data_IF_829697250086
#
_entry.id   IF_829697250086
#
_cell.length_a   1.000
_cell.length_b   1.000
_cell.length_c   1.000
_cell.angle_alpha   90.00
_cell.angle_beta   90.00
_cell.angle_gamma   90.00
#
_symmetry.space_group_name_H-M   'P 1'
#
loop_
_entity.id
_entity.type
_entity.pdbx_description
1 polymer ?
#
# COMPACT_ATOMS: atom_id res chain seq x y z
N UNK A 1 17.90 -18.92 15.13
CA UNK A 1 18.54 -18.34 14.23
C UNK A 1 18.36 -18.68 12.79
N UNK A 2 17.31 -19.63 12.46
CA UNK A 2 17.04 -19.66 10.91
C UNK A 2 16.53 -18.26 10.47
N UNK A 3 14.98 -18.35 11.10
CA UNK A 3 14.41 -17.15 10.84
C UNK A 3 14.90 -16.08 10.58
N UNK A 4 16.12 -16.00 11.73
CA UNK A 4 16.80 -14.30 11.78
C UNK A 4 17.29 -14.21 10.13
N UNK A 5 18.15 -15.38 10.34
CA UNK A 5 19.59 -15.67 8.96
C UNK A 5 18.49 -15.05 8.10
N UNK A 6 17.32 -15.70 7.73
CA UNK A 6 16.16 -15.54 6.10
C UNK A 6 15.72 -14.52 6.97
N UNK A 7 15.52 -13.97 7.41
CA UNK A 7 14.88 -11.99 7.43
C UNK A 7 16.37 -11.26 7.11
N UNK A 8 17.11 -11.36 7.70
CA UNK A 8 18.84 -10.41 7.02
C UNK A 8 18.85 -10.58 5.46
N UNK A 9 18.81 -12.11 5.04
CA UNK A 9 19.01 -12.48 3.26
C UNK A 9 17.72 -11.92 3.18
N UNK A 10 16.52 -12.22 2.98
CA UNK A 10 15.56 -11.51 2.93
C UNK A 10 15.43 -10.18 2.12
N UNK A 11 15.87 -9.60 3.42
CA UNK A 11 15.94 -7.98 3.43
C UNK A 11 17.05 -7.17 3.07
N UNK A 12 18.90 -8.16 2.45
CA UNK A 12 19.53 -7.65 1.71
C UNK A 12 19.43 -7.90 0.45
N UNK A 13 18.22 -9.03 0.07
CA UNK A 13 18.00 -9.58 -1.18
C UNK A 13 16.94 -8.41 -2.19
N UNK A 14 15.82 -8.02 -0.99
CA UNK A 14 14.96 -6.79 -1.52
C UNK A 14 15.29 -5.48 -1.29
N UNK A 15 16.48 -5.34 -0.73
CA UNK A 15 17.27 -3.96 -0.83
C UNK A 15 18.22 -3.93 -1.86
N UNK A 16 18.89 -4.56 -2.55
CA UNK A 16 19.67 -4.46 -3.99
C UNK A 16 18.33 -4.12 -4.96
N UNK A 17 17.64 -5.16 -4.83
CA UNK A 17 16.48 -5.40 -6.03
C UNK A 17 15.79 -3.67 -6.15
N UNK A 18 15.52 -2.98 -4.74
CA UNK A 18 15.37 -1.88 -4.60
C UNK A 18 15.92 -0.83 -5.30
N UNK A 19 17.25 -0.86 -4.58
CA UNK A 19 18.34 0.04 -5.28
C UNK A 19 18.10 -0.04 -6.78
N UNK A 20 18.12 -1.55 -7.71
CA UNK A 20 18.24 -1.38 -8.72
C UNK A 20 16.86 -0.82 -9.93
N UNK A 21 16.17 -0.48 -8.92
CA UNK A 21 14.62 -0.45 -9.48
C UNK A 21 14.42 1.29 -9.19
N UNK A 22 15.29 1.75 -8.54
CA UNK A 22 15.31 3.69 -7.70
C UNK A 22 16.27 4.14 -8.91
N UNK A 23 17.31 3.18 -9.03
CA UNK A 23 18.75 3.69 -9.88
C UNK A 23 18.01 3.35 -11.74
N UNK A 24 17.21 2.91 -12.06
CA UNK A 24 16.78 2.70 -13.57
C UNK A 24 15.52 3.27 -13.67
N UNK A 25 14.50 3.81 -12.46
CA UNK A 25 13.76 4.75 -12.54
C UNK A 25 13.56 5.71 -11.48
N UNK A 26 13.85 6.46 -11.08
CA UNK A 26 14.07 7.59 -9.90
C UNK A 26 12.66 7.87 -9.42
N UNK A 27 12.24 8.33 -10.58
CA UNK A 27 10.69 8.34 -10.53
C UNK A 27 9.79 8.17 -9.84
N UNK A 28 9.82 6.42 -9.34
CA UNK A 28 9.12 5.45 -8.32
C UNK A 28 9.05 6.10 -7.29
N UNK A 29 9.68 7.03 -6.94
CA UNK A 29 9.78 7.36 -5.30
C UNK A 29 9.35 8.65 -5.18
N UNK A 30 8.90 9.31 -5.89
CA UNK A 30 8.12 10.37 -6.12
C UNK A 30 6.04 9.85 -6.27
N UNK A 31 6.01 8.56 -6.51
CA UNK A 31 4.78 8.58 -6.68
C UNK A 31 4.06 8.74 -5.80
N UNK A 32 4.00 8.51 -4.41
CA UNK A 32 3.62 8.40 -3.02
C UNK A 32 3.17 10.13 -3.18
N UNK A 33 3.88 11.20 -3.59
CA UNK A 33 3.98 12.59 -3.30
C UNK A 33 2.77 13.12 -4.48
N UNK A 34 3.52 12.24 -5.66
CA UNK A 34 2.34 12.80 -6.68
C UNK A 34 0.79 12.56 -6.83
N UNK A 35 0.30 11.23 -5.83
CA UNK A 35 -0.49 10.69 -5.72
C UNK A 35 -1.64 11.62 -4.63
N UNK A 36 -0.78 11.83 -3.28
CA UNK A 36 -1.18 12.64 -2.63
C UNK A 36 -1.45 13.61 -2.84
N UNK A 37 -0.99 14.50 -3.73
CA UNK A 37 -1.25 15.82 -4.02
C UNK A 37 -2.56 15.73 -4.86
N UNK A 38 -2.57 14.67 -6.08
CA UNK A 38 -4.29 14.27 -6.30
C UNK A 38 -4.91 14.15 -5.62
N UNK A 39 -5.15 13.46 -4.61
CA UNK A 39 -5.95 12.99 -3.63
C UNK A 39 -6.34 14.36 -2.61
N UNK A 40 -5.49 15.18 -2.39
CA UNK A 40 -5.68 16.46 -1.58
C UNK A 40 -6.17 17.41 -2.53
N UNK A 41 -6.33 17.54 -4.11
CA UNK A 41 -6.68 18.99 -4.65
C UNK A 41 -8.82 18.28 -4.78
N UNK A 42 -8.70 16.97 -4.77
CA UNK A 42 -10.03 16.16 -4.63
C UNK A 42 -10.54 16.38 -3.26
N UNK A 43 -9.92 16.51 -2.88
CA UNK A 43 -10.38 16.83 -1.19
C UNK A 43 -10.93 18.16 -1.04
N UNK A 44 -10.20 19.60 -1.23
CA UNK A 44 -10.27 20.82 -1.67
C UNK A 44 -11.72 20.73 -1.92
N UNK A 45 -11.61 20.53 -3.58
CA UNK A 45 -12.24 20.68 -4.20
C UNK A 45 -13.99 19.58 -3.57
N UNK A 46 -13.91 18.61 -2.83
CA UNK A 46 -15.48 18.17 -2.18
C UNK A 46 -15.80 18.79 -1.23
N UNK A 47 -14.70 19.87 -0.31
CA UNK A 47 -14.89 20.66 0.46
C UNK A 47 -15.37 21.84 -0.23
N UNK A 48 -15.03 22.25 -1.79
CA UNK A 48 -15.31 23.66 -1.41
C UNK A 48 -17.02 24.07 -2.51
N UNK A 49 -17.27 22.76 -3.08
CA UNK A 49 -18.45 22.47 -3.97
C UNK A 49 -19.42 22.04 -2.78
N UNK A 50 -19.30 22.12 -1.64
CA UNK A 50 -20.67 21.99 -0.39
C UNK A 50 -20.81 20.76 -0.39
N UNK A 51 -20.16 19.28 -1.31
CA UNK A 51 -20.61 18.56 -1.10
C UNK A 51 -19.97 17.00 0.13
N UNK A 52 -19.14 18.09 1.15
CA UNK A 52 -18.86 17.45 1.88
C UNK A 52 -19.73 16.97 3.08
N UNK A 53 -20.66 17.48 2.93
CA UNK A 53 -22.49 17.36 3.99
C UNK A 53 -23.20 16.22 3.40
N UNK A 54 -22.90 15.82 2.01
CA UNK A 54 -23.78 15.00 1.19
C UNK A 54 -23.10 13.24 1.30
N UNK A 55 -24.04 12.69 2.13
CA UNK A 55 -23.70 11.08 2.38
C UNK A 55 -23.54 10.40 0.94
N UNK A 56 -24.46 11.06 -0.22
CA UNK A 56 -24.35 10.64 -1.89
C UNK A 56 -22.38 11.15 -2.20
N UNK A 57 -22.29 11.78 -2.05
CA UNK A 57 -20.36 12.26 -1.89
C UNK A 57 -19.43 11.32 -1.59
N UNK A 58 -19.52 11.15 -0.32
CA UNK A 58 -19.08 9.94 0.06
C UNK A 58 -18.23 8.67 -0.52
N UNK A 59 -19.71 8.28 -1.23
CA UNK A 59 -19.88 7.53 -2.25
C UNK A 59 -18.83 7.96 -3.42
N UNK A 60 -19.13 8.41 -4.40
CA UNK A 60 -18.25 9.49 -5.60
C UNK A 60 -16.64 9.42 -5.03
N UNK A 61 -16.37 10.04 -3.80
CA UNK A 61 -15.31 10.25 -3.17
C UNK A 61 -14.29 9.19 -3.35
N UNK A 62 -15.34 8.14 -2.62
CA UNK A 62 -14.65 6.73 -2.61
C UNK A 62 -14.48 5.90 -3.76
N UNK A 63 -14.98 6.15 -4.86
CA UNK A 63 -14.77 5.79 -6.36
C UNK A 63 -13.94 6.17 -6.84
N UNK A 64 -13.31 7.62 -6.88
CA UNK A 64 -12.57 8.24 -7.43
C UNK A 64 -11.20 7.88 -6.54
N UNK A 65 -11.18 7.67 -5.21
CA UNK A 65 -10.15 7.73 -4.47
C UNK A 65 -9.43 5.86 -5.20
N UNK A 66 -10.30 5.57 -5.38
CA UNK A 66 -9.96 4.09 -5.65
C UNK A 66 -9.57 3.99 -6.91
N UNK A 67 -10.23 4.58 -8.16
CA UNK A 67 -9.48 4.77 -9.46
C UNK A 67 -7.89 5.55 -9.29
N UNK A 68 -7.97 6.06 -8.05
CA UNK A 68 -6.74 7.12 -8.00
C UNK A 68 -5.64 6.16 -7.68
N UNK A 69 -5.85 5.48 -6.22
CA UNK A 69 -5.45 4.12 -6.22
C UNK A 69 -5.19 3.29 -7.03
N UNK A 70 -5.62 2.75 -7.72
CA UNK A 70 -5.75 1.91 -9.00
C UNK A 70 -4.64 1.97 -10.26
N UNK A 71 -4.76 3.21 -10.23
CA UNK A 71 -3.47 4.15 -11.04
C UNK A 71 -2.02 3.91 -10.58
N UNK A 72 -2.12 4.61 -9.18
CA UNK A 72 -0.79 4.22 -8.56
C UNK A 72 -0.31 2.69 -8.12
N UNK A 73 -1.52 1.72 -8.30
CA UNK A 73 -1.11 0.40 -8.19
C UNK A 73 -0.38 -0.39 -9.88
N UNK A 74 -1.04 0.45 -10.60
CA UNK A 74 -0.57 -0.09 -12.06
C UNK A 74 1.13 0.67 -12.13
N UNK A 75 1.33 1.85 -11.93
CA UNK A 75 2.64 2.09 -11.63
C UNK A 75 3.77 1.39 -11.38
N UNK A 76 3.01 1.17 -9.19
CA UNK A 76 3.96 0.14 -8.78
C UNK A 76 4.42 -1.21 -9.59
N UNK A 77 3.38 -1.55 -9.83
CA UNK A 77 3.40 -3.02 -10.84
C UNK A 77 3.79 -2.79 -11.58
N UNK A 78 4.08 -1.60 -12.48
CA UNK A 78 5.39 -1.52 -13.68
C UNK A 78 6.53 -1.23 -13.09
N UNK A 79 6.53 -0.40 -12.22
CA UNK A 79 7.97 -0.18 -11.50
C UNK A 79 8.60 -1.35 -11.22
N UNK A 80 7.98 -2.20 -10.18
CA UNK A 80 8.11 -3.32 -9.84
C UNK A 80 8.55 -4.42 -10.83
N UNK A 81 8.26 -4.62 -11.25
CA UNK A 81 8.65 -5.64 -12.43
C UNK A 81 8.85 -5.66 -13.88
N UNK A 82 8.69 -4.16 -14.20
CA UNK A 82 9.46 -4.57 -15.20
C UNK A 82 10.25 -3.05 -15.09
N UNK A 83 10.59 -2.50 -14.40
CA UNK A 83 11.43 -1.39 -14.19
C UNK A 83 11.27 0.09 -14.76
N UNK A 84 9.80 0.04 -15.25
CA UNK A 84 9.64 1.19 -15.98
C UNK A 84 7.97 2.09 -15.50
N UNK A 85 7.65 3.22 -15.55
CA UNK A 85 6.95 3.78 -15.59
C UNK A 85 6.04 3.71 -17.09
N UNK A 86 4.66 3.24 -16.68
CA UNK A 86 3.88 3.10 -17.73
C UNK A 86 3.17 5.06 -17.70
N UNK A 87 4.10 6.32 -18.26
CA UNK A 87 3.60 7.15 -18.25
C UNK A 87 2.90 7.97 -19.52
N UNK A 88 2.47 6.93 -20.28
CA UNK A 88 2.24 7.18 -21.71
C UNK A 88 0.53 7.07 -21.65
N UNK A 89 0.09 7.97 -22.37
CA UNK A 89 -1.64 8.80 -21.62
C UNK A 89 -2.17 7.48 -21.96
N UNK A 90 -2.22 6.71 -22.77
CA UNK A 90 -3.26 5.50 -22.94
C UNK A 90 -3.29 4.70 -21.85
N UNK A 91 -2.30 4.16 -21.38
CA UNK A 91 -1.82 3.30 -20.55
C UNK A 91 -2.12 3.85 -19.12
N UNK A 92 -1.56 4.81 -19.23
CA UNK A 92 -1.91 5.78 -17.48
C UNK A 92 -3.56 5.52 -17.31
N UNK A 93 -4.50 5.86 -18.56
CA UNK A 93 -5.59 5.93 -18.36
C UNK A 93 -6.17 4.58 -18.14
N UNK A 94 -6.01 3.47 -19.11
CA UNK A 94 -6.26 1.99 -18.42
C UNK A 94 -5.83 1.81 -16.91
N UNK A 95 -4.72 2.34 -16.58
CA UNK A 95 -4.56 2.29 -14.85
C UNK A 95 -5.02 2.47 -14.04
N UNK A 96 -6.26 3.22 -14.17
CA UNK A 96 -7.55 3.65 -13.20
C UNK A 96 -8.49 2.91 -13.18
N UNK A 97 -8.51 2.16 -14.21
CA UNK A 97 -9.62 0.90 -14.20
C UNK A 97 -9.23 -0.46 -13.66
N UNK A 98 -7.69 -0.67 -13.99
CA UNK A 98 -7.14 -2.09 -14.13
C UNK A 98 -7.38 -2.39 -12.69
N UNK A 99 -7.17 -2.23 -11.39
CA UNK A 99 -7.27 -2.67 -10.13
C UNK A 99 -9.11 -2.04 -9.08
N UNK A 100 -9.79 -1.19 -10.26
CA UNK A 100 -10.34 -0.22 -9.75
C UNK A 100 -11.63 -0.96 -8.97
N UNK A 101 -12.20 -2.17 -8.86
CA UNK A 101 -13.08 -2.96 -8.39
C UNK A 101 -12.68 -3.82 -7.23
N UNK A 102 -11.09 -4.09 -7.11
CA UNK A 102 -10.96 -4.71 -6.41
C UNK A 102 -10.45 -4.33 -4.97
N UNK A 103 -9.76 -3.02 -5.07
CA UNK A 103 -9.70 -1.19 -4.44
C UNK A 103 -10.85 -1.38 -3.58
N UNK A 104 -11.81 -1.23 -5.05
CA UNK A 104 -13.23 -0.26 -4.34
C UNK A 104 -14.17 -1.40 -3.34
N UNK A 105 -14.20 -2.56 -3.66
CA UNK A 105 -14.59 -3.89 -3.00
C UNK A 105 -14.19 -3.96 -1.21
N UNK A 106 -12.61 -3.93 -1.74
CA UNK A 106 -11.68 -3.78 -0.26
C UNK A 106 -12.20 -2.64 0.56
N UNK A 107 -12.06 -1.55 0.25
CA UNK A 107 -12.09 -0.30 0.92
C UNK A 107 -13.99 -0.44 1.25
N UNK A 108 -14.78 -0.61 0.41
CA UNK A 108 -16.33 -0.63 0.79
C UNK A 108 -16.62 -2.08 2.17
N UNK A 109 -16.14 -2.98 1.90
CA UNK A 109 -16.07 -3.86 2.90
C UNK A 109 -15.57 -2.98 4.12
N UNK A 110 -14.58 -2.52 4.39
CA UNK A 110 -14.19 -1.79 5.61
C UNK A 110 -14.92 -0.93 5.91
N UNK A 111 -15.55 0.05 4.75
CA UNK A 111 -16.63 1.08 5.46
C UNK A 111 -17.35 0.31 6.04
N UNK A 112 -18.06 -0.99 5.81
CA UNK A 112 -19.23 -1.60 5.90
C UNK A 112 -18.96 -1.86 7.80
N UNK A 113 -17.59 -2.35 7.68
CA UNK A 113 -17.31 -2.84 9.10
C UNK A 113 -17.12 -1.62 9.69
N UNK A 114 -16.88 -0.64 9.44
CA UNK A 114 -17.06 0.91 10.58
C UNK A 114 -18.30 1.46 10.86
N UNK A 115 -19.06 0.93 9.95
CA UNK A 115 -20.90 1.46 10.58
C UNK A 115 -21.07 0.58 10.93
N UNK A 116 -21.24 -0.89 10.77
CA UNK A 116 -21.47 -2.19 11.96
C UNK A 116 -20.48 -2.02 13.46
N UNK A 117 -19.47 -1.85 13.05
CA UNK A 117 -18.42 -2.05 14.36
C UNK A 117 -17.72 -1.10 14.82
N UNK A 118 -18.25 -0.01 14.62
CA UNK A 118 -17.25 1.73 15.02
C UNK A 118 -16.69 1.79 15.87
N UNK A 119 -17.66 1.39 17.14
CA UNK A 119 -17.18 1.44 18.77
C UNK A 119 -16.13 0.63 18.88
N UNK A 120 -16.43 -0.43 18.37
CA UNK A 120 -15.14 -1.65 18.29
C UNK A 120 -14.02 -1.62 17.87
N UNK A 121 -13.79 -0.67 16.80
CA UNK A 121 -12.78 -0.34 15.79
C UNK A 121 -12.19 0.25 16.23
N UNK A 122 -12.42 1.44 16.59
CA UNK A 122 -11.74 2.26 17.46
C UNK A 122 -10.93 2.24 18.42
N UNK A 123 -11.43 0.71 19.62
CA UNK A 123 -10.64 1.06 20.00
C UNK A 123 -9.05 0.12 19.60
N UNK A 124 -8.12 0.95 19.99
CA UNK A 124 -6.72 1.06 19.23
C UNK A 124 -6.04 -0.44 18.48
N UNK A 125 -6.49 -1.49 19.51
CA UNK A 125 -5.84 -2.52 19.02
C UNK A 125 -6.79 -3.59 18.06
N UNK A 126 -7.39 -2.75 17.91
CA UNK A 126 -8.65 -3.51 17.16
C UNK A 126 -8.09 -3.05 15.66
N UNK A 127 -8.23 -2.16 15.77
CA UNK A 127 -7.47 -1.18 14.39
C UNK A 127 -6.22 -1.92 13.97
N UNK A 128 -5.21 -1.63 15.15
CA UNK A 128 -4.09 -1.89 15.05
C UNK A 128 -3.92 -4.07 14.62
N UNK A 129 -4.51 -4.79 14.77
CA UNK A 129 -4.85 -6.06 14.13
C UNK A 129 -5.73 -6.30 13.19
N UNK A 130 -6.59 -5.41 12.78
CA UNK A 130 -6.94 -5.04 11.09
C UNK A 130 -6.04 -4.69 10.32
N UNK A 131 -5.18 -4.17 10.79
CA UNK A 131 -4.04 -3.16 9.60
C UNK A 131 -2.93 -4.21 9.35
N UNK A 132 -2.50 -4.88 10.49
CA UNK A 132 -1.70 -5.62 10.69
C UNK A 132 -1.76 -6.98 9.46
N UNK A 133 -3.18 -7.47 10.14
CA UNK A 133 -3.15 -8.85 8.97
C UNK A 133 -3.81 -8.59 7.99
N UNK A 134 -4.45 -7.40 6.75
CA UNK A 134 -4.56 -7.42 5.40
C UNK A 134 -3.58 -6.15 5.32
N UNK A 135 -2.36 -5.77 5.81
CA UNK A 135 -1.38 -4.92 5.51
C UNK A 135 -1.33 -5.13 4.01
N UNK A 136 -0.58 -6.41 3.56
CA UNK A 136 -0.10 -7.13 2.36
C UNK A 136 -1.18 -6.70 1.08
N UNK A 137 -2.70 -6.42 1.86
CA UNK A 137 -3.46 -6.52 0.65
C UNK A 137 -3.21 -5.79 -0.61
N UNK A 138 -2.63 -4.77 -0.38
CA UNK A 138 -2.28 -4.12 -1.34
C UNK A 138 -1.22 -4.55 -2.61
N UNK A 139 -0.39 -4.79 -1.85
CA UNK A 139 0.61 -5.60 -3.02
C UNK A 139 -0.07 -7.01 -3.35
N UNK A 140 -1.01 -7.84 -2.57
CA UNK A 140 -1.57 -8.85 -3.41
C UNK A 140 -2.56 -8.06 -4.18
N UNK A 141 -3.22 -7.56 -4.76
CA UNK A 141 -3.89 -6.52 -6.03
C UNK A 141 -2.81 -6.27 -6.85
N UNK A 142 -1.64 -5.28 -6.67
CA UNK A 142 -0.76 -5.08 -7.52
C UNK A 142 -0.06 -6.02 -8.18
N UNK A 143 0.68 -6.64 -7.44
CA UNK A 143 1.91 -7.58 -7.78
C UNK A 143 0.77 -8.90 -8.26
N UNK A 144 0.34 -9.38 -7.67
CA UNK A 144 -0.41 -10.58 -8.01
C UNK A 144 -1.75 -10.95 -8.62
N UNK A 145 -2.18 -9.48 -9.13
CA UNK A 145 -3.86 -9.55 -9.18
C UNK A 145 -4.62 -10.23 -9.24
N UNK A 146 -4.68 -10.31 -7.99
CA UNK A 146 -5.80 -10.99 -6.84
C UNK A 146 -7.21 -10.73 -6.94
N UNK A 147 -7.93 -11.21 -7.07
CA UNK A 147 -9.74 -10.77 -7.58
C UNK A 147 -10.72 -11.01 -6.42
N UNK A 148 -10.95 -9.66 -5.90
CA UNK A 148 -12.44 -10.06 -4.97
C UNK A 148 -11.94 -10.28 -3.56
N UNK A 149 -12.77 -11.35 -3.31
CA UNK A 149 -12.52 -12.63 -1.89
C UNK A 149 -11.11 -12.35 -2.25
N UNK A 150 -10.02 -13.11 -3.00
CA UNK A 150 -8.92 -13.62 -2.67
C UNK A 150 -7.85 -12.41 -2.17
N UNK A 151 -8.70 -11.18 -2.29
CA UNK A 151 -7.90 -9.66 -1.46
C UNK A 151 -7.94 -10.03 -0.14
N UNK A 152 -8.89 -10.51 0.51
CA UNK A 152 -9.00 -10.68 2.28
C UNK A 152 -8.36 -12.15 2.44
N UNK A 153 -8.54 -12.97 1.94
CA UNK A 153 -7.57 -14.53 1.81
C UNK A 153 -6.02 -14.41 1.97
N UNK A 154 -6.02 -13.99 1.03
CA UNK A 154 -4.13 -13.91 0.36
C UNK A 154 -3.36 -13.48 1.36
N UNK A 155 -3.88 -12.28 1.63
CA UNK A 155 -2.34 -11.54 3.00
C UNK A 155 -2.80 -12.35 4.20
N UNK A 156 -3.81 -12.63 4.58
CA UNK A 156 -3.93 -13.46 5.99
C UNK A 156 -2.37 -15.01 5.66
N UNK A 157 -3.21 -15.50 4.37
CA UNK A 157 -2.35 -16.85 4.03
C UNK A 157 -0.63 -16.15 3.76
N UNK A 158 -0.53 -15.08 3.07
CA UNK A 158 1.02 -14.79 2.93
C UNK A 158 1.71 -14.22 4.26
N UNK A 159 0.77 -14.09 5.13
CA UNK A 159 1.34 -13.44 6.61
C UNK A 159 1.60 -14.92 7.31
N UNK A 160 0.38 -15.84 7.11
CA UNK A 160 0.72 -17.49 8.11
C UNK A 160 2.54 -17.90 7.56
N UNK A 161 2.64 -17.59 6.39
CA UNK A 161 4.38 -18.03 5.66
C UNK A 161 5.41 -17.37 6.00
N UNK A 162 4.96 -16.54 6.22
CA UNK A 162 5.91 -14.64 6.23
C UNK A 162 5.98 -13.86 7.47
N UNK A 163 5.57 -14.37 8.61
CA UNK A 163 4.82 -12.91 9.28
C UNK A 163 6.20 -12.84 10.10
N UNK A 164 7.73 -13.74 10.06
CA UNK A 164 8.69 -13.35 10.64
C UNK A 164 9.52 -11.97 9.64
N UNK A 165 8.60 -12.11 8.61
CA UNK A 165 9.50 -11.05 7.79
C UNK A 165 8.50 -9.49 7.57
N UNK A 166 7.51 -10.39 7.39
CA UNK A 166 6.30 -9.03 7.13
C UNK A 166 5.97 -8.72 8.50
N UNK A 167 5.62 -9.16 9.75
CA UNK A 167 5.42 -7.94 11.33
C UNK A 167 6.49 -6.87 11.46
N UNK A 168 7.97 -7.66 11.42
CA UNK A 168 8.97 -6.39 11.79
C UNK A 168 8.79 -5.31 10.47
N UNK A 169 8.83 -5.94 9.11
CA UNK A 169 8.49 -4.34 8.40
C UNK A 169 7.20 -3.86 8.42
N UNK A 170 6.11 -4.36 8.90
CA UNK A 170 5.07 -3.62 9.67
C UNK A 170 5.28 -2.72 10.60
N UNK A 171 5.96 -3.30 11.39
CA UNK A 171 6.45 -2.78 13.25
C UNK A 171 7.16 -1.25 12.67
N UNK A 172 7.91 -1.24 11.79
CA UNK A 172 8.83 -0.28 11.26
C UNK A 172 7.97 0.66 10.81
N UNK A 173 7.05 0.66 10.10
CA UNK A 173 6.11 1.48 9.82
C UNK A 173 5.26 2.16 10.71
N UNK A 174 4.76 1.12 11.50
CA UNK A 174 3.52 1.98 12.46
C UNK A 174 4.87 2.45 13.95
N UNK A 175 5.62 2.20 14.29
CA UNK A 175 6.84 3.19 14.61
C UNK A 175 7.16 4.70 14.04
N UNK A 176 7.53 4.37 12.63
CA UNK A 176 7.66 5.84 11.88
C UNK A 176 6.10 6.27 11.97
N UNK A 177 5.50 6.17 11.93
CA UNK A 177 4.01 6.97 11.79
C UNK A 177 3.86 7.60 13.57
N UNK A 178 3.98 6.89 14.42
CA UNK A 178 4.03 7.06 15.85
C UNK A 178 4.80 8.28 16.49
N UNK A 179 5.79 8.37 15.36
CA UNK A 179 7.24 9.30 15.61
C UNK A 179 6.69 10.93 14.62
N UNK A 180 5.48 10.75 14.27
CA UNK A 180 4.84 12.07 13.14
C UNK A 180 3.56 11.95 13.94
N UNK A 181 3.39 11.33 14.79
CA UNK A 181 2.18 11.66 15.52
C UNK A 181 0.76 11.33 14.53
N UNK A 182 1.15 10.20 13.74
CA UNK A 182 -0.16 9.42 12.58
C UNK A 182 -0.18 8.54 13.60
N UNK A 183 -1.95 7.88 12.97
CA UNK A 183 -2.50 6.81 13.74
C UNK A 183 -2.56 6.03 12.47
N UNK A 184 -3.01 5.06 12.53
CA UNK A 184 -3.22 4.01 11.57
C UNK A 184 -4.44 3.50 11.73
N UNK A 185 -4.78 3.50 10.55
CA UNK A 185 -6.39 2.94 9.78
C UNK A 185 -7.15 1.65 9.74
N UNK A 186 -7.86 1.39 9.91
CA UNK A 186 -8.34 0.06 10.32
C UNK A 186 -8.21 -0.21 8.51
N UNK A 187 -8.60 0.45 7.69
CA UNK A 187 -8.19 0.10 6.08
C UNK A 187 -6.58 0.48 6.02
N UNK A 188 -6.21 -0.43 5.34
CA UNK A 188 -4.96 -0.52 5.49
C UNK A 188 -4.51 0.20 3.59
N UNK A 189 -5.32 -0.12 2.86
CA UNK A 189 -5.44 0.36 1.64
C UNK A 189 -5.23 1.93 1.95
N UNK A 190 -5.39 2.70 3.13
CA UNK A 190 -5.60 4.39 3.20
C UNK A 190 -3.97 5.15 3.60
N UNK A 191 -3.33 3.83 3.60
CA UNK A 191 -2.08 4.36 3.89
C UNK A 191 -0.92 4.67 2.53
N UNK A 192 -1.76 4.12 1.18
CA UNK A 192 -1.43 4.81 -0.03
C UNK A 192 -1.02 5.79 -0.56
N UNK A 193 -2.65 6.69 0.09
CA UNK A 193 -3.40 7.76 -0.38
C UNK A 193 -3.52 8.51 0.92
N UNK A 194 -2.63 9.38 1.43
CA UNK A 194 -2.82 10.91 2.77
C UNK A 194 -2.70 11.89 1.94
N UNK A 195 -3.66 12.75 2.62
CA UNK A 195 -3.53 14.13 1.81
C UNK A 195 -2.41 15.68 2.04
N UNK A 196 -1.76 14.61 2.44
CA UNK A 196 -0.41 15.53 3.43
C UNK A 196 0.62 15.76 1.78
N UNK A 197 0.47 15.45 0.85
CA UNK A 197 1.10 16.37 -0.35
C UNK A 197 0.69 17.78 -1.06
N UNK A 198 -0.46 18.26 0.03
CA UNK A 198 0.16 19.93 -0.58
C UNK A 198 0.88 20.97 0.33
N UNK A 199 0.76 20.21 1.69
CA UNK A 199 1.43 21.41 2.51
C UNK A 199 3.31 21.20 2.09
N UNK A 200 3.73 21.48 0.97
CA UNK A 200 5.19 21.40 0.94
C UNK A 200 6.12 22.23 2.40
N UNK A 201 6.03 21.26 3.24
CA UNK A 201 6.49 21.34 4.77
C UNK A 201 7.48 20.19 5.38
N UNK A 202 8.24 20.15 5.91
CA UNK A 202 8.27 18.77 6.71
C UNK A 202 8.27 17.43 5.99
N UNK A 203 6.65 17.71 5.63
CA UNK A 203 5.69 16.32 5.19
C UNK A 203 6.53 15.90 4.33
N UNK A 204 6.88 16.94 3.36
CA UNK A 204 7.68 16.20 1.71
C UNK A 204 8.49 15.45 1.28
N UNK A 205 9.41 15.34 2.85
CA UNK A 205 10.21 14.54 2.90
C UNK A 205 9.78 13.50 3.71
N UNK A 206 9.17 13.73 4.27
CA UNK A 206 8.44 12.09 4.73
C UNK A 206 7.70 11.09 3.80
N UNK A 207 7.52 11.73 2.87
CA UNK A 207 6.78 11.32 1.60
C UNK A 207 7.62 10.73 0.52
N UNK A 208 8.62 11.42 0.65
CA UNK A 208 10.17 10.75 -0.41
C UNK A 208 10.27 9.76 0.15
N UNK A 209 10.83 9.50 1.88
CA UNK A 209 10.76 8.58 2.56
C UNK A 209 10.09 7.37 2.32
N UNK A 210 8.37 7.68 2.43
CA UNK A 210 7.72 6.47 1.68
C UNK A 210 7.66 6.36 1.31
N UNK A 211 8.03 6.67 -0.19
CA UNK A 211 8.14 6.43 -1.70
C UNK A 211 9.58 5.49 -1.73
N UNK A 212 10.82 5.69 -1.19
CA UNK A 212 11.87 4.18 -0.80
C UNK A 212 11.17 3.05 -0.04
N UNK A 213 9.84 3.52 1.27
CA UNK A 213 9.55 2.31 1.63
C UNK A 213 8.42 1.87 0.86
N UNK A 214 7.53 2.01 0.50
CA UNK A 214 6.72 1.48 -0.97
C UNK A 214 6.56 0.84 -2.05
N UNK A 215 8.37 1.24 -2.26
CA UNK A 215 9.04 0.45 -3.62
C UNK A 215 9.60 -0.72 -2.52
N UNK A 216 10.41 -0.39 -1.74
CA UNK A 216 11.15 -1.93 -0.80
C UNK A 216 10.09 -3.08 -0.56
N UNK A 217 8.61 -2.24 -0.06
CA UNK A 217 7.35 -2.97 0.28
C UNK A 217 7.20 -3.50 -0.61
N UNK A 218 6.77 -3.52 -1.87
CA UNK A 218 6.52 -4.15 -2.93
C UNK A 218 7.45 -5.27 -3.49
N UNK A 219 8.91 -4.94 -3.54
CA UNK A 219 10.38 -5.45 -3.92
C UNK A 219 10.04 -6.59 -2.65
N UNK A 220 9.99 -6.36 -1.59
CA UNK A 220 9.60 -7.06 -0.28
C UNK A 220 9.18 -8.47 -0.69
N UNK A 221 7.50 -8.15 -0.89
CA UNK A 221 6.65 -8.76 -0.64
C UNK A 221 7.19 -9.53 -2.71
N UNK A 222 7.20 -9.03 -3.36
CA UNK A 222 7.50 -9.49 -4.95
C UNK A 222 8.85 -10.75 -4.72
N UNK A 223 9.52 -10.71 -4.21
CA UNK A 223 10.71 -11.93 -3.11
C UNK A 223 9.80 -12.60 -2.41
N UNK A 224 9.34 -12.15 -1.51
CA UNK A 224 8.47 -13.69 -0.78
C UNK A 224 7.19 -14.69 -0.97
N UNK A 225 6.42 -13.46 -1.90
CA UNK A 225 5.21 -14.20 -2.53
C UNK A 225 5.21 -15.83 -2.70
N UNK A 226 4.70 -16.78 -2.46
CA UNK A 226 4.89 -18.17 -3.04
C UNK A 226 5.62 -18.74 -2.25
N UNK A 227 6.58 -17.84 -1.49
CA UNK A 227 7.89 -18.81 -0.66
C UNK A 227 7.76 -18.79 0.82
N UNK A 228 8.19 -20.03 1.06
CA UNK A 228 8.41 -20.63 2.80
C UNK A 228 9.80 -20.25 3.03
N UNK A 229 10.22 -20.62 4.26
CA UNK A 229 11.80 -20.64 4.91
C UNK A 229 12.39 -21.52 3.63
N UNK A 230 12.08 -22.72 3.98
CA UNK A 230 12.42 -24.10 2.98
C UNK A 230 12.70 -23.57 1.52
N UNK A 231 11.63 -23.10 1.12
CA UNK A 231 11.86 -23.31 -0.07
C UNK A 231 12.48 -22.20 -1.02
N UNK A 232 12.84 -20.71 0.42
CA UNK A 232 14.28 -20.15 0.06
C UNK A 232 15.07 -20.33 0.25
N UNK A 233 15.07 -21.51 1.37
CA UNK A 233 16.63 -22.31 1.41
C UNK A 233 16.97 -23.08 -0.02
N UNK A 234 16.16 -23.79 -0.30
CA UNK A 234 16.43 -24.56 -1.54
C UNK A 234 16.73 -23.89 -3.05
N UNK A 235 15.88 -22.74 -2.74
CA UNK A 235 17.10 -21.50 -3.79
C UNK A 235 18.12 -20.85 -3.56
N UNK A 236 18.81 -21.59 -2.59
CA UNK A 236 20.55 -20.62 -2.35
C UNK A 236 20.25 -19.31 -1.87
N UNK A 237 19.08 -18.90 -1.09
CA UNK A 237 19.29 -17.12 -0.62
C UNK A 237 20.08 -17.36 0.44
N UNK A 238 21.41 -17.46 0.44
CA UNK A 238 22.46 -17.28 1.24
C UNK A 238 23.07 -16.44 1.63
#
# INVERSE_FOLDING_TARGET
MEYIKDLINVYKKAGKDTLNIITKNPLIIFLPLLYSMGYGIIQIMSFRLGFGFSRFWGVIVGLIEAMLLSSYFTQMNDGINYNRLSLKLNSFQDGFFMYLWNIYFMKFVFYLASLFLGGVLNIGYVALASFVLFNGAGEAIYIRNVQREDTFIYPLNYLKDNWHIWIPHVALYILALQRIRMGVSVNPLSMYLSAHGLYFNDHTIILLVMGLYFTFRGVLFKNTYNSTIRKRKYMGWN
#
